data_IF_640622043112
#
_entry.id   IF_640622043112
#
_cell.length_a   1.000
_cell.length_b   1.000
_cell.length_c   1.000
_cell.angle_alpha   90.00
_cell.angle_beta   90.00
_cell.angle_gamma   90.00
#
_symmetry.space_group_name_H-M   'P 1'
#
loop_
_entity.id
_entity.type
_entity.pdbx_description
1 polymer ?
#
# COMPACT_ATOMS: atom_id res chain seq x y z
N UNK A 1 8.43 -15.38 0.88
CA UNK A 1 8.38 -14.83 2.17
C UNK A 1 6.62 -14.98 2.02
N UNK A 2 5.84 -13.87 1.20
CA UNK A 2 4.25 -14.14 1.75
C UNK A 2 3.83 -14.91 0.84
N UNK A 3 3.95 -15.36 -0.07
CA UNK A 3 3.96 -16.43 -1.10
C UNK A 3 3.49 -17.90 0.26
N UNK A 4 4.56 -18.17 0.43
CA UNK A 4 4.69 -18.95 1.54
C UNK A 4 3.50 -18.75 2.22
N UNK A 5 3.55 -17.70 2.93
CA UNK A 5 2.66 -17.76 3.84
C UNK A 5 1.28 -17.50 3.34
N UNK A 6 1.16 -16.93 2.60
CA UNK A 6 -0.35 -16.84 1.93
C UNK A 6 -1.14 -18.09 1.80
N UNK A 7 0.05 -19.66 0.81
CA UNK A 7 -0.02 -20.78 1.08
C UNK A 7 -0.63 -21.97 2.35
N UNK A 8 0.66 -21.28 2.76
CA UNK A 8 0.64 -22.29 4.29
C UNK A 8 0.47 -21.75 5.35
N UNK A 9 -0.88 -22.52 5.60
CA UNK A 9 -1.60 -22.28 7.12
C UNK A 9 -0.97 -22.40 8.61
N UNK A 10 -0.16 -23.63 8.54
CA UNK A 10 0.63 -23.73 9.16
C UNK A 10 2.05 -22.93 9.77
N UNK A 11 2.55 -22.32 8.89
CA UNK A 11 3.08 -21.47 9.14
C UNK A 11 3.23 -20.34 9.51
N UNK A 12 1.52 -19.72 8.55
CA UNK A 12 1.38 -18.51 9.08
C UNK A 12 0.72 -18.04 10.82
N UNK A 13 0.33 -19.69 11.20
CA UNK A 13 -0.13 -19.74 12.68
C UNK A 13 1.21 -20.13 14.09
N UNK A 14 2.57 -20.17 13.06
CA UNK A 14 3.71 -20.62 13.59
C UNK A 14 4.36 -19.34 13.76
N UNK A 15 3.79 -18.49 13.06
CA UNK A 15 4.66 -16.76 13.12
C UNK A 15 3.66 -16.11 13.65
N UNK A 16 2.57 -16.52 13.81
CA UNK A 16 1.76 -15.60 14.80
C UNK A 16 1.99 -16.27 16.54
N UNK A 17 1.88 -17.36 16.83
CA UNK A 17 2.43 -17.96 17.75
C UNK A 17 3.97 -17.37 18.38
N UNK A 18 4.95 -17.17 17.33
CA UNK A 18 6.06 -16.91 17.62
C UNK A 18 6.45 -15.18 17.75
N UNK A 19 5.60 -14.82 17.44
CA UNK A 19 5.09 -12.92 17.88
C UNK A 19 4.77 -12.69 19.22
N UNK A 20 3.17 -13.76 19.41
CA UNK A 20 2.71 -13.60 20.72
C UNK A 20 3.85 -13.92 21.89
N UNK A 21 4.79 -14.95 21.51
CA UNK A 21 5.34 -15.55 22.76
C UNK A 21 6.35 -14.26 23.24
N UNK A 22 7.46 -13.13 21.83
CA UNK A 22 7.96 -12.50 22.28
C UNK A 22 7.20 -11.44 22.29
N UNK A 23 6.01 -10.97 22.56
CA UNK A 23 4.88 -9.63 22.67
C UNK A 23 5.47 -8.92 21.54
N UNK A 24 5.91 -9.07 20.65
CA UNK A 24 6.19 -8.15 19.41
C UNK A 24 4.46 -8.18 18.90
N UNK A 25 3.78 -7.07 18.90
CA UNK A 25 2.97 -6.61 18.21
C UNK A 25 3.09 -6.26 16.45
N UNK A 26 2.35 -6.96 16.04
CA UNK A 26 2.49 -6.06 14.25
C UNK A 26 2.14 -5.01 14.34
N UNK A 27 2.44 -3.81 13.90
CA UNK A 27 2.11 -2.43 14.29
C UNK A 27 1.87 -2.01 12.68
N UNK A 28 2.56 -2.73 11.62
CA UNK A 28 2.70 -1.92 10.04
C UNK A 28 3.06 -3.62 9.37
N UNK A 29 2.73 -3.02 8.12
CA UNK A 29 3.35 -3.83 6.98
C UNK A 29 3.98 -2.93 5.60
N UNK A 30 5.03 -2.85 5.28
CA UNK A 30 5.81 -2.23 4.70
C UNK A 30 5.58 -3.62 3.44
N UNK A 31 4.57 -2.62 2.29
CA UNK A 31 4.32 -3.76 1.24
C UNK A 31 4.95 -3.37 -0.16
N UNK A 32 5.29 -2.30 -0.29
CA UNK A 32 6.47 -2.07 -1.38
C UNK A 32 7.80 -2.97 -1.88
N UNK A 33 8.26 -3.14 -1.10
CA UNK A 33 9.27 -4.11 -1.42
C UNK A 33 8.40 -5.38 -2.14
N UNK A 34 8.72 -5.59 -3.20
CA UNK A 34 8.10 -6.69 -4.38
C UNK A 34 9.15 -7.88 -4.72
N UNK A 35 8.47 -9.03 -3.74
CA UNK A 35 10.01 -10.06 -3.97
C UNK A 35 11.07 -9.40 -3.15
N UNK A 36 12.37 -10.26 -3.75
CA UNK A 36 13.86 -10.60 -2.99
C UNK A 36 14.06 -8.92 -3.51
N UNK A 37 14.13 -8.27 -2.04
CA UNK A 37 15.00 -7.10 -2.13
C UNK A 37 16.30 -7.22 -2.44
N UNK A 38 17.42 -8.48 -2.29
CA UNK A 38 18.66 -8.44 -2.66
C UNK A 38 19.38 -8.19 -3.57
N UNK A 39 19.07 -7.79 -4.88
CA UNK A 39 19.59 -8.16 -6.05
C UNK A 39 20.92 -6.94 -5.91
N UNK A 40 21.80 -7.38 -6.67
CA UNK A 40 22.68 -6.82 -7.08
C UNK A 40 22.60 -5.07 -7.95
N UNK A 41 21.90 -4.33 -8.58
CA UNK A 41 21.66 -3.50 -9.26
C UNK A 41 20.14 -3.06 -8.67
N UNK A 42 19.76 -2.51 -7.68
CA UNK A 42 18.92 -2.13 -7.04
C UNK A 42 18.12 -0.40 -7.52
N UNK A 43 18.85 0.24 -8.33
CA UNK A 43 18.30 1.38 -7.86
C UNK A 43 17.22 2.30 -8.79
N UNK A 44 16.40 1.19 -9.63
CA UNK A 44 14.89 1.79 -9.85
C UNK A 44 13.86 0.76 -10.30
N UNK A 45 14.61 -1.11 -10.11
CA UNK A 45 13.68 -2.19 -10.69
C UNK A 45 12.96 -1.93 -9.29
N UNK A 46 13.28 -1.91 -8.18
CA UNK A 46 12.63 -2.03 -6.84
C UNK A 46 11.10 -1.25 -6.97
N UNK A 47 10.68 -0.75 -7.94
CA UNK A 47 9.72 0.29 -8.16
C UNK A 47 8.61 -0.73 -8.85
N UNK A 48 8.93 -1.71 -9.39
CA UNK A 48 8.52 -2.63 -10.02
C UNK A 48 7.92 -4.03 -9.38
N UNK A 49 6.84 -4.32 -9.77
CA UNK A 49 5.66 -3.79 -10.26
C UNK A 49 5.07 -2.65 -9.69
N UNK A 50 4.87 -1.62 -10.65
CA UNK A 50 3.54 -0.51 -10.04
C UNK A 50 2.78 -0.34 -9.96
N UNK A 51 1.81 0.36 -9.67
CA UNK A 51 0.57 0.83 -9.90
C UNK A 51 -0.55 0.47 -10.64
N UNK A 52 0.15 0.85 -11.98
CA UNK A 52 -0.32 0.57 -13.38
C UNK A 52 -0.39 -0.84 -13.22
N UNK A 53 0.38 -1.74 -12.95
CA UNK A 53 0.59 -3.25 -12.81
C UNK A 53 -0.71 -4.22 -12.13
N UNK A 54 -1.08 -5.15 -12.33
CA UNK A 54 -2.21 -5.77 -11.82
C UNK A 54 -1.60 -6.80 -10.76
N UNK A 55 -0.03 -7.08 -11.10
CA UNK A 55 0.82 -7.75 -9.88
C UNK A 55 0.78 -7.13 -8.45
N UNK A 56 0.57 -5.71 -9.00
CA UNK A 56 0.93 -4.74 -7.38
C UNK A 56 -0.32 -5.25 -6.77
N UNK A 57 -1.49 -5.04 -7.41
CA UNK A 57 -2.46 -5.39 -6.72
C UNK A 57 -2.88 -6.20 -6.49
N UNK A 58 -2.56 -7.35 -6.73
CA UNK A 58 -2.57 -9.00 -6.12
C UNK A 58 -1.37 -8.80 -4.91
N UNK A 59 -0.34 -8.72 -5.05
CA UNK A 59 0.62 -8.76 -4.50
C UNK A 59 -0.03 -7.82 -2.99
N UNK A 60 -0.25 -7.05 -2.96
CA UNK A 60 -0.78 -5.96 -1.85
C UNK A 60 -1.80 -7.32 -0.99
N UNK A 61 -2.79 -7.54 -1.71
CA UNK A 61 -3.94 -8.32 -1.51
C UNK A 61 -3.22 -9.31 -0.31
N UNK A 62 -2.20 -9.90 -0.85
CA UNK A 62 -1.96 -11.19 -0.26
C UNK A 62 -1.00 -11.23 1.17
N UNK A 63 -0.52 -9.96 1.01
CA UNK A 63 0.01 -8.90 1.94
C UNK A 63 -0.72 -8.56 3.11
N UNK A 64 -2.04 -8.18 2.68
CA UNK A 64 -3.00 -7.29 3.51
C UNK A 64 -3.76 -9.04 4.21
N UNK A 65 -4.09 -9.66 3.68
CA UNK A 65 -4.63 -11.14 3.86
C UNK A 65 -3.72 -11.77 4.87
N UNK A 66 -2.27 -11.94 4.53
CA UNK A 66 -1.82 -13.02 5.81
C UNK A 66 -1.42 -11.94 6.74
N UNK A 67 -1.50 -10.74 6.79
CA UNK A 67 -1.13 -9.49 7.81
C UNK A 67 -2.25 -9.39 8.79
N UNK A 68 -3.52 -9.29 8.04
CA UNK A 68 -4.85 -9.58 8.74
C UNK A 68 -4.95 -11.22 9.82
N UNK A 69 -4.41 -11.75 9.18
CA UNK A 69 -4.71 -13.22 9.89
C UNK A 69 -2.91 -13.35 10.98
N UNK A 70 -2.69 -12.22 11.12
CA UNK A 70 -1.66 -12.57 12.30
C UNK A 70 -2.50 -11.73 13.49
N UNK A 71 -3.52 -11.02 13.29
CA UNK A 71 -3.98 -9.95 14.16
C UNK A 71 -5.53 -10.36 14.94
N UNK A 72 -5.94 -9.57 15.57
CA UNK A 72 -7.24 -9.70 16.47
C UNK A 72 -8.14 -9.23 15.59
N UNK A 73 -9.88 -9.61 15.76
CA UNK A 73 -10.24 -8.90 15.61
C UNK A 73 -11.02 -7.45 15.97
N UNK A 74 -10.59 -6.45 15.11
CA UNK A 74 -10.59 -4.60 15.85
C UNK A 74 -9.36 -3.72 15.56
N UNK A 75 -8.18 -4.81 15.42
CA UNK A 75 -6.99 -4.08 14.87
C UNK A 75 -7.19 -3.22 13.71
N UNK A 76 -6.12 -2.66 13.34
CA UNK A 76 -5.63 -1.66 12.33
C UNK A 76 -4.56 -1.85 11.92
N UNK A 77 -4.29 -2.64 10.50
CA UNK A 77 -3.04 -2.88 9.87
C UNK A 77 -2.59 -1.65 8.92
N UNK A 78 -1.90 -0.67 9.11
CA UNK A 78 -1.20 0.01 8.28
C UNK A 78 -0.53 -0.86 7.23
N UNK A 79 -0.65 -0.27 6.00
CA UNK A 79 0.16 -1.04 5.04
C UNK A 79 0.79 -0.21 4.06
N UNK A 80 2.34 0.36 4.25
CA UNK A 80 2.99 1.27 3.52
C UNK A 80 3.30 0.88 1.77
N UNK A 81 3.09 1.78 1.23
CA UNK A 81 3.72 1.10 -0.02
C UNK A 81 4.18 1.88 -1.06
N UNK A 82 4.49 2.15 -2.11
CA UNK A 82 5.44 3.66 -3.08
C UNK A 82 4.51 4.07 -3.39
N UNK A 83 4.64 5.56 -3.53
CA UNK A 83 3.58 6.22 -4.17
C UNK A 83 2.55 6.08 -5.29
N UNK A 84 3.64 5.49 -6.33
CA UNK A 84 2.51 4.92 -7.32
C UNK A 84 3.42 4.30 -8.20
N UNK A 85 5.06 4.70 -8.95
CA UNK A 85 5.79 3.85 -9.36
C UNK A 85 7.03 5.39 -9.32
N UNK A 86 8.11 4.32 -9.90
CA UNK A 86 8.77 5.74 -10.23
C UNK A 86 9.34 6.22 -11.35
N UNK A 87 9.20 7.56 -11.51
CA UNK A 87 9.03 8.84 -12.10
C UNK A 87 9.29 8.51 -13.69
N UNK A 88 10.24 8.14 -14.18
CA UNK A 88 10.67 7.31 -15.58
C UNK A 88 9.99 8.04 -16.72
N UNK A 89 9.98 9.61 -16.62
CA UNK A 89 9.76 10.38 -17.49
C UNK A 89 8.11 10.50 -17.32
N UNK A 90 7.66 10.68 -16.62
CA UNK A 90 5.77 11.13 -15.95
C UNK A 90 5.23 10.10 -16.16
N UNK A 91 3.69 10.01 -15.60
CA UNK A 91 2.76 9.41 -16.42
C UNK A 91 1.73 10.00 -16.99
N UNK A 92 0.99 9.29 -17.97
CA UNK A 92 0.21 10.07 -18.74
C UNK A 92 -1.08 10.05 -18.02
N UNK A 93 -1.99 11.25 -18.60
CA UNK A 93 -3.58 10.77 -17.82
C UNK A 93 -4.20 9.32 -17.78
N UNK A 94 -4.02 8.76 -18.74
CA UNK A 94 -4.29 7.38 -18.92
C UNK A 94 -3.77 6.06 -17.66
N UNK A 95 -2.67 6.51 -17.49
CA UNK A 95 -1.82 6.06 -16.47
C UNK A 95 -2.06 5.70 -15.47
N UNK A 96 -2.17 7.36 -14.74
CA UNK A 96 -2.65 8.17 -13.43
C UNK A 96 -3.90 7.65 -13.31
N UNK A 97 -5.23 7.31 -14.34
CA UNK A 97 -6.20 6.97 -14.07
C UNK A 97 -6.64 5.40 -13.93
N UNK A 98 -5.42 4.56 -14.66
CA UNK A 98 -5.49 3.22 -14.41
C UNK A 98 -4.72 2.76 -12.97
N UNK A 99 -3.94 3.55 -12.31
CA UNK A 99 -3.20 3.58 -11.40
C UNK A 99 -4.20 4.05 -9.80
N UNK A 100 -4.97 4.76 -10.14
CA UNK A 100 -6.19 5.29 -9.03
C UNK A 100 -7.13 4.43 -9.43
N UNK A 101 -7.40 3.47 -10.47
CA UNK A 101 -8.61 2.54 -10.11
C UNK A 101 -7.90 1.23 -9.67
N UNK A 102 -6.86 1.16 -9.71
CA UNK A 102 -6.09 -0.02 -8.94
C UNK A 102 -6.04 0.28 -7.15
N UNK A 103 -5.55 1.63 -7.05
CA UNK A 103 -5.43 1.74 -5.98
C UNK A 103 -7.29 1.75 -5.15
N UNK A 104 -8.39 1.65 -5.86
CA UNK A 104 -9.50 1.82 -5.66
C UNK A 104 -10.26 0.44 -5.06
N UNK A 105 -9.63 -0.31 -6.38
CA UNK A 105 -9.83 -1.82 -6.12
C UNK A 105 -8.76 -2.42 -5.06
N UNK A 106 -7.61 -1.92 -4.80
CA UNK A 106 -7.18 -2.45 -3.53
C UNK A 106 -8.05 -1.99 -2.36
N UNK A 107 -8.73 -0.93 -1.78
CA UNK A 107 -9.58 -0.51 -0.78
C UNK A 107 -11.20 -1.28 -1.04
N UNK A 108 -11.77 -1.84 -2.05
CA UNK A 108 -12.66 -2.68 -2.20
C UNK A 108 -12.25 -3.93 -1.47
N UNK A 109 -10.87 -4.60 -1.85
CA UNK A 109 -9.83 -6.04 -1.44
C UNK A 109 -10.01 -5.52 -0.09
N UNK A 110 -9.47 -4.51 0.59
CA UNK A 110 -9.16 -4.17 1.81
C UNK A 110 -10.69 -4.63 2.60
N UNK A 111 -11.67 -3.45 2.33
CA UNK A 111 -13.19 -4.02 2.92
C UNK A 111 -13.68 -5.38 3.20
N UNK A 112 -13.28 -5.83 2.24
CA UNK A 112 -13.44 -7.26 1.93
C UNK A 112 -12.70 -8.41 3.17
N UNK A 113 -11.17 -8.09 3.17
CA UNK A 113 -10.36 -8.44 4.11
C UNK A 113 -10.96 -7.73 5.70
N UNK A 114 -11.23 -6.53 6.21
CA UNK A 114 -12.03 -6.49 7.22
C UNK A 114 -13.37 -7.18 7.46
N UNK A 115 -14.34 -7.16 6.67
CA UNK A 115 -15.57 -7.66 6.61
C UNK A 115 -15.52 -9.76 7.25
N UNK A 116 -14.63 -10.02 6.52
CA UNK A 116 -14.00 -11.27 6.75
C UNK A 116 -13.15 -11.58 8.01
N UNK A 117 -12.44 -10.78 8.46
CA UNK A 117 -11.36 -10.97 9.57
C UNK A 117 -11.67 -10.01 10.60
N UNK A 118 -12.38 -9.11 10.47
CA UNK A 118 -12.38 -8.23 11.62
C UNK A 118 -11.24 -6.98 11.79
N UNK A 119 -10.13 -7.17 10.47
CA UNK A 119 -9.01 -6.50 11.02
C UNK A 119 -9.05 -5.30 9.87
N UNK A 120 -9.19 -4.32 10.25
CA UNK A 120 -8.89 -3.01 9.22
C UNK A 120 -7.55 -2.93 8.39
N UNK A 121 -7.61 -3.11 7.28
CA UNK A 121 -6.51 -2.63 6.55
C UNK A 121 -6.90 -1.17 5.92
N UNK A 122 -5.26 -0.50 6.36
CA UNK A 122 -5.22 0.81 5.50
C UNK A 122 -4.02 0.61 4.49
N UNK A 123 -4.24 1.30 3.38
CA UNK A 123 -3.02 0.83 2.30
C UNK A 123 -2.81 2.52 2.33
N UNK A 124 -2.09 2.98 2.77
CA UNK A 124 -0.90 3.99 3.07
C UNK A 124 0.23 3.99 1.79
N UNK A 125 0.03 5.56 0.78
CA UNK A 125 0.78 5.38 -0.13
C UNK A 125 1.79 6.08 0.75
N UNK A 126 3.13 6.28 0.32
CA UNK A 126 3.82 7.00 0.71
C UNK A 126 4.69 8.23 -0.34
N UNK A 127 4.82 9.32 -0.31
CA UNK A 127 5.18 10.32 -1.37
C UNK A 127 6.97 9.81 -1.26
N UNK A 128 7.63 9.97 -2.42
CA UNK A 128 8.64 9.67 -2.24
C UNK A 128 9.80 10.59 -3.47
N UNK A 129 10.91 10.91 -3.44
CA UNK A 129 11.57 11.33 -4.10
C UNK A 129 12.18 10.71 -4.84
N UNK A 130 12.28 11.45 -6.34
CA UNK A 130 12.09 10.81 -7.88
C UNK A 130 10.84 10.19 -8.04
N UNK A 131 10.42 9.73 -7.59
CA UNK A 131 8.67 9.36 -7.87
C UNK A 131 7.96 10.07 -9.06
N UNK A 132 6.24 9.83 -9.28
CA UNK A 132 5.23 10.21 -9.97
C UNK A 132 4.94 11.33 -9.04
N UNK A 133 4.26 10.48 -7.36
CA UNK A 133 4.10 11.43 -6.37
C UNK A 133 5.46 11.50 -5.13
N UNK A 134 6.41 12.63 -5.35
CA UNK A 134 7.48 12.81 -4.61
C UNK A 134 6.44 13.97 -3.24
N UNK A 135 5.55 14.90 -3.14
CA UNK A 135 5.46 16.12 -2.72
C UNK A 135 3.67 15.51 -1.55
N UNK A 136 3.78 16.55 -0.44
CA UNK A 136 2.64 16.28 0.05
C UNK A 136 1.54 16.99 -1.30
N UNK A 137 1.94 18.11 -1.51
CA UNK A 137 0.77 18.34 -2.54
C UNK A 137 0.34 17.76 -4.24
N UNK A 138 1.57 16.86 -4.52
CA UNK A 138 1.08 16.17 -6.14
C UNK A 138 0.24 15.26 -5.63
N UNK A 139 0.47 14.59 -4.29
CA UNK A 139 -0.35 12.94 -3.68
C UNK A 139 -1.70 13.68 -2.94
N UNK A 140 -2.00 14.74 -2.55
CA UNK A 140 -3.15 15.49 -2.31
C UNK A 140 -3.87 15.72 -3.82
N UNK A 141 -3.04 16.02 -4.63
CA UNK A 141 -3.96 16.54 -5.76
C UNK A 141 -4.23 15.61 -6.86
N UNK A 142 -3.38 14.44 -6.64
CA UNK A 142 -3.70 12.90 -7.36
C UNK A 142 -4.85 12.69 -6.67
N UNK A 143 -5.18 12.46 -5.52
CA UNK A 143 -6.07 11.59 -4.64
C UNK A 143 -7.57 12.36 -4.82
N UNK A 144 -7.51 13.83 -5.09
CA UNK A 144 -8.29 14.44 -5.18
C UNK A 144 -9.18 14.54 -6.95
N UNK A 145 -7.84 14.72 -7.45
CA UNK A 145 -8.32 14.68 -9.47
C UNK A 145 -8.43 12.76 -9.90
N UNK A 146 -7.46 12.58 -9.43
CA UNK A 146 -8.02 10.49 -9.99
C UNK A 146 -8.26 9.78 -9.38
N UNK A 147 -8.82 10.24 -7.82
CA UNK A 147 -9.09 9.05 -7.18
C UNK A 147 -10.71 9.14 -6.86
N UNK A 148 -10.56 10.42 -6.43
CA UNK A 148 -12.17 11.24 -6.10
C UNK A 148 -12.71 11.40 -7.17
N UNK A 149 -12.45 12.35 -7.81
CA UNK A 149 -13.50 13.08 -8.59
C UNK A 149 -13.49 11.87 -9.96
N UNK A 150 -12.33 11.93 -10.91
CA UNK A 150 -11.91 10.93 -12.26
C UNK A 150 -12.02 9.44 -12.04
N UNK A 151 -11.76 8.88 -11.11
CA UNK A 151 -11.25 7.58 -10.97
C UNK A 151 -11.91 6.96 -9.83
N UNK A 152 -12.70 6.04 -9.66
CA UNK A 152 -12.56 4.78 -9.01
C UNK A 152 -14.34 4.99 -8.72
N UNK A 153 -14.30 6.01 -7.46
CA UNK A 153 -15.77 6.41 -6.77
C UNK A 153 -16.85 5.73 -8.18
N UNK A 154 -16.91 5.72 -9.20
CA UNK A 154 -18.07 5.35 -9.77
C UNK A 154 -17.94 3.45 -9.75
N UNK A 155 -17.04 2.95 -9.38
CA UNK A 155 -16.98 1.66 -9.38
C UNK A 155 -16.68 1.10 -7.65
N UNK A 156 -16.69 1.60 -6.88
CA UNK A 156 -16.40 1.74 -5.54
C UNK A 156 -16.67 2.11 -4.58
N UNK A 157 -17.62 1.87 -3.23
CA UNK A 157 -18.06 3.16 -2.45
C UNK A 157 -17.25 4.14 -2.02
N UNK A 158 -17.50 5.30 -1.44
CA UNK A 158 -16.48 6.40 -1.34
C UNK A 158 -16.12 6.28 0.27
N UNK A 159 -16.97 5.19 0.95
CA UNK A 159 -16.90 4.81 2.14
C UNK A 159 -15.59 3.86 2.42
N UNK A 160 -15.39 3.35 1.56
CA UNK A 160 -14.68 2.29 1.52
C UNK A 160 -13.07 2.53 1.23
N UNK A 161 -13.37 3.54 -0.04
CA UNK A 161 -12.26 4.71 -0.24
C UNK A 161 -11.09 4.84 0.93
N UNK A 162 -12.10 6.13 1.57
CA UNK A 162 -11.73 6.59 2.91
C UNK A 162 -11.35 5.94 4.16
N UNK A 163 -11.95 5.12 3.86
CA UNK A 163 -11.79 4.15 5.25
C UNK A 163 -10.79 2.98 5.10
N UNK A 164 -10.32 2.75 3.87
CA UNK A 164 -8.51 1.58 3.93
C UNK A 164 -7.89 2.52 3.13
N UNK A 165 -7.90 3.40 2.15
CA UNK A 165 -6.86 4.38 1.59
C UNK A 165 -6.54 5.18 2.85
N UNK A 166 -4.66 5.52 2.65
CA UNK A 166 -4.13 7.28 3.64
C UNK A 166 -2.82 7.15 2.93
N UNK A 167 -2.12 8.26 3.31
CA UNK A 167 -0.76 8.26 3.19
C UNK A 167 -0.02 8.20 4.38
N UNK A 168 1.68 7.62 4.04
CA UNK A 168 2.40 7.53 4.81
C UNK A 168 3.01 8.62 4.67
N UNK A 169 3.51 9.36 5.88
CA UNK A 169 4.25 10.73 5.93
C UNK A 169 5.53 10.30 6.46
N UNK A 170 6.57 10.16 5.48
CA UNK A 170 8.02 10.06 5.81
C UNK A 170 8.53 11.32 6.04
N UNK A 171 8.73 11.97 7.17
CA UNK A 171 9.87 13.27 7.28
C UNK A 171 10.74 12.96 6.95
N UNK A 172 11.48 12.15 6.21
CA UNK A 172 13.24 12.00 5.87
C UNK A 172 12.74 12.19 4.45
N UNK A 173 11.70 11.79 3.88
CA UNK A 173 11.35 12.20 2.08
C UNK A 173 11.12 13.94 2.39
N UNK A 174 10.47 14.24 3.10
CA UNK A 174 10.03 15.63 3.11
C UNK A 174 11.36 16.23 3.05
N UNK A 175 12.14 16.01 4.03
CA UNK A 175 13.29 16.44 4.35
C UNK A 175 13.97 16.83 3.23
N UNK A 176 14.32 15.87 2.10
CA UNK A 176 14.91 15.10 1.10
C UNK A 176 14.73 16.39 0.20
N UNK A 177 13.58 16.60 0.26
CA UNK A 177 12.09 17.66 -0.69
C UNK A 177 12.22 19.31 -0.39
N UNK A 178 12.82 19.46 1.19
CA UNK A 178 13.00 20.98 1.93
C UNK A 178 11.26 21.37 1.95
N UNK A 179 10.12 20.34 2.28
CA UNK A 179 8.73 20.09 2.45
C UNK A 179 8.67 20.70 3.76
N UNK A 180 7.71 21.66 4.05
CA UNK A 180 7.60 22.14 5.45
C UNK A 180 6.16 20.74 6.24
N UNK A 181 6.49 20.35 7.10
CA UNK A 181 5.78 19.08 7.44
C UNK A 181 4.65 19.53 8.49
N UNK A 182 4.78 21.43 8.75
CA UNK A 182 3.78 21.88 9.11
C UNK A 182 2.44 22.33 8.54
N UNK A 183 3.06 22.91 7.01
CA UNK A 183 2.54 23.33 6.10
C UNK A 183 0.97 22.64 5.41
#
# INVERSE_FOLDING_TARGET
MVEELSENATAREQLRSELQAIDVPLWTLNVFPFGDFHEEVVKTSVYMPDWGQEERLLYTRRCAEVGASLLQEGDVLPLSTLPLGYRAGGASPAELRLMARNLARAASMLAGVEANTGVRCVLAIEPEPNCLLETVKQTADFLDEWLFKEGAWPTVPEGHLRRHLGVCVDLCHLAVLDEDPLA
#
